data_IF_163714258614
#
_entry.id   IF_163714258614
#
_cell.length_a   1.000
_cell.length_b   1.000
_cell.length_c   1.000
_cell.angle_alpha   90.00
_cell.angle_beta   90.00
_cell.angle_gamma   90.00
#
_symmetry.space_group_name_H-M   'P 1'
#
loop_
_entity.id
_entity.type
_entity.pdbx_description
1 polymer ?
#
# COMPACT_ATOMS: atom_id res chain seq x y z
N UNK A 1 -3.90 -14.84 -8.37
CA UNK A 1 -5.04 -13.85 -8.78
C UNK A 1 -4.45 -12.14 -8.79
N UNK A 2 -4.88 -11.50 -9.89
CA UNK A 2 -4.38 -10.14 -9.74
C UNK A 2 -5.86 -9.85 -8.75
N UNK A 3 -5.19 -8.89 -7.92
CA UNK A 3 -6.35 -8.51 -6.55
C UNK A 3 -7.01 -7.22 -7.71
N UNK A 4 -8.12 -7.43 -8.57
CA UNK A 4 -8.87 -6.68 -8.97
C UNK A 4 -9.75 -5.29 -8.54
N UNK A 5 -9.55 -5.61 -7.02
CA UNK A 5 -9.83 -4.71 -6.18
C UNK A 5 -9.04 -3.49 -5.84
N UNK A 6 -7.76 -3.66 -6.25
CA UNK A 6 -6.31 -2.61 -5.64
C UNK A 6 -6.28 -2.12 -7.17
N UNK A 7 -6.90 -2.11 -8.23
CA UNK A 7 -6.54 -2.09 -9.26
C UNK A 7 -7.44 -1.13 -9.67
N UNK A 8 -9.10 -0.79 -8.67
CA UNK A 8 -10.11 -0.38 -9.05
C UNK A 8 -9.70 0.70 -8.12
N UNK A 9 -9.20 1.17 -7.13
CA UNK A 9 -8.65 2.10 -5.56
C UNK A 9 -7.48 2.30 -6.47
N UNK A 10 -7.06 2.11 -7.10
CA UNK A 10 -5.44 1.86 -6.75
C UNK A 10 -4.86 1.97 -8.93
N UNK A 11 -5.88 2.91 -9.58
CA UNK A 11 -5.49 2.65 -11.40
C UNK A 11 -3.72 2.75 -11.82
N UNK A 12 -2.92 2.46 -11.00
CA UNK A 12 -1.39 2.81 -11.33
C UNK A 12 -0.72 1.64 -11.38
N UNK A 13 -0.13 1.45 -12.78
CA UNK A 13 0.19 -0.04 -12.92
C UNK A 13 1.56 0.02 -12.23
N UNK A 14 1.63 -1.16 -11.91
CA UNK A 14 2.65 -1.66 -10.78
C UNK A 14 2.61 -1.51 -9.56
N UNK A 15 1.18 -0.64 -9.46
CA UNK A 15 1.13 -0.23 -7.66
C UNK A 15 1.74 -1.62 -6.86
N UNK A 16 0.84 -3.07 -7.31
CA UNK A 16 1.49 -4.55 -6.51
C UNK A 16 2.75 -4.52 -5.70
N UNK A 17 4.13 -3.84 -6.39
CA UNK A 17 5.07 -3.62 -6.50
C UNK A 17 5.83 -2.57 -5.16
N UNK A 18 4.95 -1.71 -4.95
CA UNK A 18 5.05 -0.04 -4.49
C UNK A 18 5.62 -0.87 -2.36
N UNK A 19 6.74 -0.64 -2.08
CA UNK A 19 7.16 -0.55 -1.29
C UNK A 19 6.93 0.39 -0.21
N UNK A 20 7.09 0.21 1.17
CA UNK A 20 6.97 1.49 2.36
C UNK A 20 7.86 2.32 2.41
N UNK A 21 9.00 2.69 1.66
CA UNK A 21 9.93 3.82 1.62
C UNK A 21 9.31 4.78 -0.16
N UNK A 22 8.50 4.13 -0.66
CA UNK A 22 7.73 4.49 -1.41
C UNK A 22 6.44 5.51 -0.85
N UNK A 23 6.25 5.57 0.65
CA UNK A 23 4.87 5.94 0.99
C UNK A 23 5.82 7.85 1.95
N UNK A 24 5.27 8.71 1.31
CA UNK A 24 5.42 10.50 1.79
C UNK A 24 4.07 9.97 3.17
N UNK A 25 4.12 9.58 4.23
CA UNK A 25 3.10 9.67 5.24
C UNK A 25 2.92 11.31 5.35
N UNK A 26 3.47 12.14 5.27
CA UNK A 26 3.11 13.56 5.71
C UNK A 26 2.44 14.41 4.62
N UNK A 27 3.16 13.92 3.11
CA UNK A 27 2.36 14.18 1.99
C UNK A 27 1.24 13.68 1.93
N UNK A 28 0.75 12.44 2.21
CA UNK A 28 -0.18 11.45 1.66
C UNK A 28 0.35 10.84 0.07
N UNK A 29 1.55 10.95 -0.29
CA UNK A 29 2.20 10.81 -1.45
C UNK A 29 2.77 9.12 -1.79
N UNK A 30 2.45 8.78 -2.55
CA UNK A 30 3.24 7.31 -3.22
C UNK A 30 3.84 7.93 -4.33
N UNK A 31 5.04 7.32 -4.07
CA UNK A 31 6.40 7.04 -5.44
C UNK A 31 5.50 5.88 -6.15
N UNK A 32 5.51 6.08 -7.40
CA UNK A 32 5.40 4.88 -8.33
C UNK A 32 6.53 4.09 -8.80
N UNK A 33 6.30 2.73 -9.37
CA UNK A 33 7.85 2.09 -10.11
C UNK A 33 8.38 3.04 -10.92
N UNK A 34 7.48 3.96 -12.03
CA UNK A 34 8.12 4.68 -12.67
C UNK A 34 8.79 5.84 -12.55
N UNK A 35 8.59 6.45 -11.08
CA UNK A 35 9.32 6.82 -10.65
C UNK A 35 8.42 8.42 -10.19
N UNK A 36 7.14 8.49 -10.33
CA UNK A 36 6.06 9.38 -10.77
C UNK A 36 5.61 9.49 -9.23
N UNK A 37 5.38 10.54 -8.46
CA UNK A 37 4.83 10.59 -6.99
C UNK A 37 3.25 11.57 -7.38
N UNK A 38 2.64 10.92 -7.00
CA UNK A 38 0.91 10.63 -6.91
C UNK A 38 0.11 11.38 -5.54
N UNK A 39 -0.52 11.90 -5.24
CA UNK A 39 -0.78 12.34 -4.04
C UNK A 39 -1.99 11.57 -4.04
N UNK A 40 -2.05 10.74 -2.85
CA UNK A 40 -3.43 9.66 -2.89
C UNK A 40 -4.62 11.10 -2.52
N UNK A 41 -6.01 10.31 -2.75
CA UNK A 41 -7.30 10.75 -1.94
C UNK A 41 -7.57 10.49 -0.53
N UNK A 42 -8.31 10.95 0.54
CA UNK A 42 -8.41 10.36 1.58
C UNK A 42 -8.71 9.03 2.14
N UNK A 43 -9.41 8.36 0.86
CA UNK A 43 -9.95 6.84 0.43
C UNK A 43 -8.70 5.88 0.27
N UNK A 44 -8.08 6.34 -0.74
CA UNK A 44 -6.76 5.81 -0.88
C UNK A 44 -5.65 5.66 0.13
N UNK A 45 -5.08 6.93 0.95
CA UNK A 45 -4.61 7.48 1.81
C UNK A 45 -5.22 6.84 3.37
N UNK A 46 -6.37 6.59 3.45
CA UNK A 46 -7.19 5.36 4.40
C UNK A 46 -6.93 4.34 4.33
N UNK A 47 -6.77 3.70 2.82
CA UNK A 47 -6.53 2.19 2.77
C UNK A 47 -5.01 2.09 3.17
N UNK A 48 -3.93 2.52 2.55
CA UNK A 48 -2.76 2.28 3.14
C UNK A 48 -2.68 2.64 4.19
N UNK A 49 -2.99 3.61 5.32
CA UNK A 49 -2.99 3.32 6.78
C UNK A 49 -3.10 2.27 7.29
N UNK A 50 -4.16 1.49 6.65
CA UNK A 50 -4.84 0.82 6.77
C UNK A 50 -4.11 -0.89 6.78
N UNK A 51 -3.73 -0.72 5.36
CA UNK A 51 -2.32 -1.50 5.27
C UNK A 51 -1.11 -1.97 6.02
N UNK A 52 -0.94 -0.61 6.63
CA UNK A 52 0.26 -0.15 7.88
C UNK A 52 -0.23 -1.06 9.10
N UNK A 53 -1.57 -0.84 9.16
CA UNK A 53 -1.85 -0.77 10.69
C UNK A 53 -1.64 -2.93 10.57
N UNK A 54 -2.13 -3.46 9.93
CA UNK A 54 -2.52 -4.59 9.53
C UNK A 54 -1.33 -5.25 9.91
N UNK A 55 -0.52 -4.56 8.91
CA UNK A 55 0.96 -5.12 9.36
C UNK A 55 1.54 -5.17 10.51
N UNK A 56 1.45 -4.00 11.31
CA UNK A 56 1.88 -4.06 12.21
C UNK A 56 1.24 -4.84 13.15
N UNK A 57 -0.46 -5.36 13.39
CA UNK A 57 -0.93 -6.51 13.86
C UNK A 57 -0.43 -7.52 13.69
N UNK A 58 0.07 -8.11 12.45
CA UNK A 58 -0.14 -9.34 11.87
C UNK A 58 1.48 -9.61 12.66
N UNK A 59 2.41 -8.62 12.27
CA UNK A 59 3.97 -8.93 12.53
C UNK A 59 4.48 -8.86 13.97
N UNK A 60 3.36 -8.07 14.74
CA UNK A 60 3.93 -7.47 15.75
C UNK A 60 5.04 -6.13 15.92
N UNK A 61 5.37 -5.55 14.97
CA UNK A 61 6.59 -5.08 14.53
C UNK A 61 6.48 -3.81 13.42
N UNK A 62 7.06 -2.56 13.19
CA UNK A 62 6.71 -1.85 12.11
C UNK A 62 6.89 -2.59 10.97
N UNK A 63 6.36 -2.57 9.92
CA UNK A 63 7.06 -2.89 8.15
C UNK A 63 8.34 -2.44 8.07
N UNK A 64 8.95 -3.50 6.98
CA UNK A 64 10.88 -2.63 6.73
C UNK A 64 10.30 -2.04 5.20
N UNK A 65 11.20 -0.97 5.12
CA UNK A 65 11.23 0.09 4.18
C UNK A 65 10.43 -0.84 2.90
N UNK A 66 11.47 -2.28 2.64
CA UNK A 66 11.42 -3.02 1.40
C UNK A 66 10.16 -3.86 1.41
N UNK A 67 9.09 -3.71 2.35
CA UNK A 67 7.88 -4.59 2.41
C UNK A 67 7.15 -3.94 1.31
N UNK A 68 6.22 -4.73 0.69
CA UNK A 68 5.43 -3.93 -0.40
C UNK A 68 4.25 -4.18 0.27
N UNK A 69 3.64 -2.92 0.51
CA UNK A 69 2.24 -2.27 0.77
C UNK A 69 1.29 -3.00 0.64
N UNK A 70 0.95 -3.45 -0.87
CA UNK A 70 -0.01 -4.40 -0.76
C UNK A 70 0.16 -5.62 -1.56
N UNK A 71 1.30 -5.94 -0.54
CA UNK A 71 1.68 -7.37 -0.43
C UNK A 71 0.27 -8.24 0.30
N UNK A 72 -0.17 -9.18 -0.99
CA UNK A 72 -1.39 -9.20 -1.05
C UNK A 72 -2.80 -9.63 0.47
N UNK A 73 -3.38 -9.00 0.71
CA UNK A 73 -4.27 -9.25 1.71
C UNK A 73 -4.87 -10.67 2.02
N UNK A 74 -3.74 -10.93 2.55
CA UNK A 74 -4.53 -12.47 2.99
C UNK A 74 -5.10 -11.88 4.05
N UNK A 75 -5.99 -11.56 4.11
CA UNK A 75 -7.34 -11.29 4.63
C UNK A 75 -7.44 -13.40 4.89
N UNK A 76 -7.02 -13.84 5.95
CA UNK A 76 -7.65 -15.50 6.10
C UNK A 76 -9.10 -14.68 6.25
N UNK A 77 -10.05 -14.93 5.49
CA UNK A 77 -11.48 -15.43 5.37
C UNK A 77 -11.37 -16.54 6.46
N UNK A 78 -11.92 -15.64 8.26
CA UNK A 78 -12.41 -16.98 9.11
C UNK A 78 -13.63 -16.82 8.40
#
# INVERSE_FOLDING_TARGET
>A
MKNKYLFRVFPYPGIETVCWESWDFERQQLTLPDGRKVCLDNMQAAFVRYCYRKQCEYHQHAPHMGDRIFQTFKVKTV
#
